data_IF_390383386619
#
_entry.id   IF_390383386619
#
_cell.length_a   1.000
_cell.length_b   1.000
_cell.length_c   1.000
_cell.angle_alpha   90.00
_cell.angle_beta   90.00
_cell.angle_gamma   90.00
#
_symmetry.space_group_name_H-M   'P 1'
#
loop_
_entity.id
_entity.type
_entity.pdbx_description
1 polymer ?
#
# COMPACT_ATOMS: atom_id res chain seq x y z
N UNK A 1 -7.52 -18.80 -3.65
CA UNK A 1 -7.61 -17.29 -3.87
C UNK A 1 -7.80 -16.98 -5.33
N UNK A 2 -8.48 -16.34 -5.81
CA UNK A 2 -8.68 -15.70 -7.44
C UNK A 2 -7.91 -14.49 -7.27
N UNK A 3 -7.36 -14.85 -8.97
CA UNK A 3 -6.14 -13.05 -9.03
C UNK A 3 -7.28 -12.50 -9.67
N UNK A 4 -6.87 -11.28 -9.85
CA UNK A 4 -7.69 -10.41 -10.61
C UNK A 4 -6.83 -9.62 -11.55
N UNK A 5 -6.86 -8.78 -12.92
CA UNK A 5 -6.42 -7.97 -13.47
C UNK A 5 -5.95 -6.76 -13.26
N UNK A 6 -4.55 -5.84 -13.33
CA UNK A 6 -4.38 -4.67 -12.65
C UNK A 6 -5.15 -3.40 -13.33
N UNK A 7 -6.71 -3.83 -14.20
CA UNK A 7 -7.05 -2.74 -15.03
C UNK A 7 -8.60 -2.28 -14.47
N UNK A 8 -9.86 -1.50 -14.82
CA UNK A 8 -10.99 -1.21 -14.53
C UNK A 8 -11.81 -2.26 -14.41
N UNK A 9 -11.47 -3.63 -14.77
CA UNK A 9 -12.28 -4.87 -15.12
C UNK A 9 -11.82 -4.92 -13.25
N UNK A 10 -10.46 -5.83 -12.74
CA UNK A 10 -10.46 -5.92 -11.41
C UNK A 10 -10.43 -5.42 -10.53
N UNK A 11 -10.62 -4.24 -10.75
CA UNK A 11 -11.09 -2.93 -9.56
C UNK A 11 -12.52 -3.10 -9.87
N UNK A 12 -12.98 -3.45 -10.43
CA UNK A 12 -14.76 -3.96 -10.13
C UNK A 12 -14.76 -4.76 -9.41
N UNK A 13 -14.21 -5.87 -9.70
CA UNK A 13 -14.22 -7.08 -9.49
C UNK A 13 -14.00 -7.78 -7.62
N UNK A 14 -12.65 -6.41 -7.14
CA UNK A 14 -12.34 -6.39 -6.30
C UNK A 14 -13.64 -5.63 -5.08
N UNK A 15 -14.36 -4.33 -5.56
CA UNK A 15 -15.43 -3.87 -5.12
C UNK A 15 -16.65 -4.39 -5.22
N UNK A 16 -16.67 -5.56 -5.94
CA UNK A 16 -17.59 -6.68 -5.87
C UNK A 16 -17.88 -7.69 -4.87
N UNK A 17 -16.13 -7.77 -4.73
CA UNK A 17 -16.32 -8.99 -3.32
C UNK A 17 -16.08 -8.40 -2.27
N UNK A 18 -15.66 -7.11 -2.07
CA UNK A 18 -16.03 -6.24 -0.92
C UNK A 18 -17.13 -5.62 -0.37
N UNK A 19 -18.12 -5.36 -1.00
CA UNK A 19 -19.64 -5.39 -1.16
C UNK A 19 -20.62 -6.80 -1.24
N UNK A 20 -19.43 -7.62 -0.94
CA UNK A 20 -20.28 -8.95 -0.53
C UNK A 20 -20.05 -9.72 0.89
N UNK A 21 -18.90 -8.84 1.72
CA UNK A 21 -18.33 -9.60 2.72
C UNK A 21 -17.51 -10.47 2.78
N UNK A 22 -16.30 -10.16 1.57
CA UNK A 22 -15.60 -11.29 1.22
C UNK A 22 -13.83 -10.79 1.22
N UNK A 23 -13.45 -11.08 1.35
CA UNK A 23 -11.50 -10.14 1.82
C UNK A 23 -10.73 -10.40 0.49
N UNK A 24 -10.22 -9.05 -0.04
CA UNK A 24 -9.26 -9.08 -0.65
C UNK A 24 -7.66 -8.64 -0.65
N UNK A 25 -7.17 -8.73 -1.06
CA UNK A 25 -5.79 -8.45 -0.75
C UNK A 25 -5.13 -7.38 -1.72
N UNK A 26 -4.58 -6.40 -1.55
CA UNK A 26 -3.83 -5.60 -2.39
C UNK A 26 -2.29 -5.55 -1.64
N UNK A 27 -1.55 -5.28 -2.96
CA UNK A 27 -0.12 -5.02 -2.38
C UNK A 27 0.18 -3.68 -2.54
N UNK A 28 0.37 -2.85 -1.55
CA UNK A 28 0.34 -1.11 -1.22
C UNK A 28 1.50 -0.43 -1.17
N UNK A 29 2.47 -1.11 -1.52
CA UNK A 29 3.80 -0.72 -1.35
C UNK A 29 4.82 -0.60 -2.98
N UNK A 30 4.24 -0.65 -3.65
CA UNK A 30 4.41 -0.66 -5.14
C UNK A 30 4.13 0.81 -5.49
N UNK A 31 5.54 1.11 -5.83
CA UNK A 31 4.87 2.61 -7.25
C UNK A 31 3.99 2.91 -7.93
N UNK A 32 3.25 4.02 -7.84
CA UNK A 32 2.11 3.51 -8.95
C UNK A 32 2.37 4.52 -10.09
N UNK A 33 1.90 4.86 -11.43
CA UNK A 33 1.72 4.97 -12.39
C UNK A 33 1.06 6.49 -12.20
N UNK A 34 1.33 7.93 -12.51
CA UNK A 34 1.11 9.16 -12.36
C UNK A 34 -0.63 9.02 -12.33
N UNK A 35 -1.60 8.75 -13.08
CA UNK A 35 -2.89 8.48 -13.14
C UNK A 35 -3.53 7.92 -12.08
N UNK A 36 -2.91 6.84 -10.93
CA UNK A 36 -3.79 6.10 -9.84
C UNK A 36 -2.96 6.19 -8.78
N UNK A 37 -1.75 7.36 -8.66
CA UNK A 37 -1.29 7.82 -7.52
C UNK A 37 -1.28 9.22 -7.27
N UNK A 38 -0.77 9.39 -5.61
CA UNK A 38 -0.73 10.99 -5.50
C UNK A 38 0.88 11.07 -4.36
N UNK A 39 0.82 12.29 -4.28
CA UNK A 39 2.04 12.60 -3.85
C UNK A 39 2.05 12.28 -2.01
N UNK A 40 2.54 11.77 -1.41
CA UNK A 40 2.53 11.62 0.24
C UNK A 40 4.27 10.99 0.60
N UNK A 41 4.33 11.01 1.81
CA UNK A 41 5.28 10.35 2.03
C UNK A 41 5.93 8.68 3.01
N UNK A 42 6.88 8.45 2.56
CA UNK A 42 7.19 7.26 3.20
C UNK A 42 8.68 7.10 3.72
N UNK A 43 8.57 7.03 5.07
CA UNK A 43 10.05 7.29 6.03
C UNK A 43 10.08 8.47 5.93
N UNK A 44 9.20 9.91 5.99
CA UNK A 44 9.72 11.11 6.07
C UNK A 44 9.86 11.90 5.07
N UNK A 45 10.41 10.81 3.50
CA UNK A 45 10.70 10.70 2.38
C UNK A 45 9.46 11.08 1.31
N UNK A 46 9.48 12.09 0.36
CA UNK A 46 8.11 12.10 -0.59
C UNK A 46 8.55 11.24 -1.98
N UNK A 47 6.91 10.26 -1.89
CA UNK A 47 6.88 9.60 -2.72
C UNK A 47 5.52 9.36 -3.36
N UNK A 48 5.78 8.56 -4.58
CA UNK A 48 3.98 8.09 -4.79
C UNK A 48 3.16 7.06 -4.45
N UNK A 49 2.37 7.41 -3.87
CA UNK A 49 1.13 5.97 -3.40
C UNK A 49 0.22 5.98 -3.67
N UNK A 50 -0.19 4.95 -3.89
CA UNK A 50 -1.50 4.33 -5.14
C UNK A 50 -2.62 4.36 -4.35
N UNK A 51 -3.53 5.46 -5.11
CA UNK A 51 -4.91 6.12 -4.64
C UNK A 51 -6.07 4.91 -4.41
N UNK A 52 -5.65 3.82 -4.69
CA UNK A 52 -6.76 2.43 -5.28
C UNK A 52 -7.16 2.26 -3.77
N UNK A 53 -6.92 1.81 -2.65
CA UNK A 53 -6.96 1.48 -1.35
C UNK A 53 -8.29 2.57 -0.67
N UNK A 54 -7.97 3.85 -0.59
CA UNK A 54 -8.89 5.01 -0.23
C UNK A 54 -9.97 5.20 -1.08
N UNK A 55 -10.08 5.00 -2.34
CA UNK A 55 -11.13 4.89 -3.10
C UNK A 55 -11.89 3.49 -2.82
N UNK A 56 -11.31 2.41 -2.47
CA UNK A 56 -12.42 1.31 -2.22
C UNK A 56 -12.68 1.66 -1.00
N UNK A 57 -12.06 2.21 0.20
CA UNK A 57 -12.42 2.40 1.45
C UNK A 57 -13.85 3.38 1.53
N UNK A 58 -13.39 4.47 0.61
CA UNK A 58 -14.88 5.04 0.34
C UNK A 58 -16.02 4.56 0.13
N UNK A 59 -15.83 4.34 -1.06
CA UNK A 59 -17.02 2.96 -1.01
C UNK A 59 -17.49 1.61 -0.55
N UNK A 60 -16.58 1.25 -0.02
CA UNK A 60 -17.27 -0.30 0.93
C UNK A 60 -16.74 0.24 2.46
N UNK A 61 -17.61 0.36 3.33
CA UNK A 61 -17.07 0.29 4.93
C UNK A 61 -16.68 -1.30 5.02
N UNK A 62 -14.93 -1.28 5.18
CA UNK A 62 -14.87 -2.47 5.59
C UNK A 62 -13.68 -2.16 6.56
N UNK A 63 -12.80 -3.67 7.05
CA UNK A 63 -11.60 -3.28 7.76
C UNK A 63 -10.70 -3.16 7.00
N UNK A 64 -9.57 -2.57 7.24
CA UNK A 64 -8.35 -2.57 6.57
C UNK A 64 -7.32 -2.94 7.49
N UNK A 65 -6.55 -4.49 7.33
CA UNK A 65 -5.45 -4.84 8.26
C UNK A 65 -4.37 -4.53 7.12
N UNK A 66 -2.82 -4.39 7.77
CA UNK A 66 -1.93 -4.29 6.89
C UNK A 66 -1.49 -6.48 7.25
N UNK A 67 -0.70 -7.00 6.68
CA UNK A 67 -0.11 -7.92 6.44
C UNK A 67 0.93 -8.00 5.87
N UNK A 68 2.11 -9.25 6.69
CA UNK A 68 3.28 -9.64 6.04
C UNK A 68 4.07 -10.54 6.64
N UNK A 69 4.66 -11.10 5.40
CA UNK A 69 5.41 -12.49 5.84
C UNK A 69 6.71 -12.26 5.90
N UNK A 70 7.36 -12.69 7.17
CA UNK A 70 8.86 -12.67 7.57
C UNK A 70 8.89 -13.91 7.58
N UNK A 71 10.35 -14.57 6.74
CA UNK A 71 11.18 -15.44 6.57
C UNK A 71 11.66 -15.68 8.18
N UNK A 72 11.66 -16.98 8.77
CA UNK A 72 12.61 -17.59 9.43
C UNK A 72 13.42 -18.60 9.79
N UNK A 73 14.02 -18.97 10.63
CA UNK A 73 14.58 -20.28 10.48
C UNK A 73 13.61 -21.08 9.72
N UNK A 74 12.95 -21.56 10.19
CA UNK A 74 12.28 -23.10 10.12
C UNK A 74 10.54 -22.29 9.34
N UNK A 75 10.56 -21.68 8.65
CA UNK A 75 9.77 -21.08 7.77
C UNK A 75 8.99 -19.74 7.35
N UNK A 76 7.93 -19.20 7.86
CA UNK A 76 7.57 -17.73 7.71
C UNK A 76 6.67 -17.59 8.98
N UNK A 77 6.51 -16.40 9.81
CA UNK A 77 5.94 -15.67 10.31
C UNK A 77 4.87 -14.58 9.78
N UNK A 78 3.71 -14.94 10.21
CA UNK A 78 2.72 -14.03 9.54
C UNK A 78 2.15 -13.17 10.40
N UNK A 79 1.85 -11.76 10.11
CA UNK A 79 1.91 -10.77 10.68
C UNK A 79 0.56 -10.36 10.26
N UNK A 80 -0.60 -9.64 10.90
CA UNK A 80 -1.53 -8.92 10.98
C UNK A 80 -1.87 -7.62 11.88
N UNK A 81 -1.59 -6.71 11.29
CA UNK A 81 -1.51 -5.49 12.03
C UNK A 81 -2.58 -4.66 11.88
N UNK A 82 -3.46 -3.74 12.87
CA UNK A 82 -4.90 -2.90 11.62
C UNK A 82 -4.22 -1.64 11.47
N UNK A 83 -4.52 -1.13 10.45
CA UNK A 83 -4.63 0.24 10.15
C UNK A 83 -4.34 1.17 10.79
N UNK A 84 -3.69 2.11 10.73
CA UNK A 84 -3.78 3.74 11.19
C UNK A 84 -5.38 3.96 10.88
N UNK A 85 -6.05 4.36 12.38
CA UNK A 85 -7.61 4.89 11.52
C UNK A 85 -7.89 5.90 10.61
N UNK A 86 -6.64 7.00 10.27
CA UNK A 86 -6.99 8.19 9.24
C UNK A 86 -6.81 7.54 8.37
N UNK A 87 -7.25 6.24 7.65
CA UNK A 87 -6.88 5.42 6.66
C UNK A 87 -8.53 5.49 5.95
N UNK A 88 -9.59 6.08 6.84
CA UNK A 88 -10.96 6.18 6.67
C UNK A 88 -10.80 7.45 6.32
N UNK A 89 -10.32 8.45 6.68
CA UNK A 89 -10.05 10.08 6.48
C UNK A 89 -10.44 10.15 4.31
N UNK A 90 -11.90 11.52 4.84
CA UNK A 90 -12.05 11.59 3.38
C UNK A 90 -11.12 12.32 2.78
N UNK A 91 -10.46 12.97 3.48
CA UNK A 91 -8.88 13.90 2.64
C UNK A 91 -8.18 12.60 2.83
N UNK A 92 -8.22 12.79 1.27
CA UNK A 92 -6.89 11.71 0.58
C UNK A 92 -5.30 11.93 0.88
N UNK A 93 -5.14 12.84 2.05
CA UNK A 93 -3.49 13.21 1.75
C UNK A 93 -3.75 12.28 3.42
N UNK A 94 -4.61 12.29 3.97
CA UNK A 94 -4.35 11.79 5.38
C UNK A 94 -4.40 10.63 5.55
N UNK A 95 -5.57 9.76 4.15
CA UNK A 95 -5.58 8.78 4.17
C UNK A 95 -3.88 7.60 3.84
N UNK A 96 -3.46 8.39 2.62
CA UNK A 96 -2.49 7.89 2.52
C UNK A 96 -0.98 8.09 3.45
N UNK A 97 -1.16 8.82 3.86
CA UNK A 97 0.01 9.21 4.96
C UNK A 97 -0.56 7.95 5.69
N UNK A 98 -1.45 7.68 6.30
CA UNK A 98 -1.99 6.23 7.30
C UNK A 98 -1.66 5.00 6.51
N UNK A 99 -1.86 5.08 5.36
CA UNK A 99 -1.57 3.56 4.77
C UNK A 99 0.00 3.61 4.72
N UNK A 100 0.75 4.57 4.55
CA UNK A 100 2.34 4.36 4.33
C UNK A 100 2.52 4.05 6.19
N UNK A 101 2.38 4.81 6.88
CA UNK A 101 2.59 4.61 8.16
C UNK A 101 2.53 3.08 8.49
N UNK A 102 1.82 3.02 8.03
CA UNK A 102 1.05 1.12 8.50
C UNK A 102 2.28 0.39 8.11
N UNK A 103 2.64 0.84 6.70
CA UNK A 103 3.47 0.18 5.86
C UNK A 103 4.73 0.43 6.99
N UNK A 104 5.55 1.23 7.43
CA UNK A 104 6.86 1.65 7.66
C UNK A 104 6.75 0.71 8.97
N UNK A 105 5.75 0.58 9.80
CA UNK A 105 5.92 -0.20 10.98
C UNK A 105 6.02 -1.52 11.12
N UNK A 106 5.24 -1.86 9.79
CA UNK A 106 5.65 -3.12 9.80
C UNK A 106 6.70 -3.38 9.01
N UNK A 107 7.29 -2.53 8.21
CA UNK A 107 8.87 -2.76 7.47
C UNK A 107 9.99 -2.54 8.66
N UNK A 108 9.17 -2.02 9.91
CA UNK A 108 10.74 -2.15 11.07
C UNK A 108 10.80 -3.00 11.59
N UNK A 109 9.79 -4.29 11.43
CA UNK A 109 9.95 -5.63 12.18
C UNK A 109 11.06 -6.19 11.63
N UNK A 110 11.20 -6.04 10.09
CA UNK A 110 12.43 -6.62 9.50
C UNK A 110 12.89 -5.77 8.24
N UNK A 111 13.52 -4.65 8.26
CA UNK A 111 14.04 -3.67 7.33
C UNK A 111 14.78 -4.82 6.43
N UNK A 112 15.19 -5.74 6.57
CA UNK A 112 16.23 -6.24 5.44
C UNK A 112 15.42 -7.65 4.39
N UNK A 113 14.23 -7.46 4.97
CA UNK A 113 13.54 -8.33 4.30
C UNK A 113 12.16 -7.47 3.44
N UNK A 114 12.14 -6.23 3.48
CA UNK A 114 11.77 -5.42 2.58
C UNK A 114 12.14 -5.59 1.43
N UNK A 115 11.45 -5.47 0.33
CA UNK A 115 11.44 -5.26 -1.43
C UNK A 115 12.11 -3.92 -1.94
N UNK A 116 13.01 -3.61 -1.62
CA UNK A 116 13.79 -2.45 -1.73
C UNK A 116 13.72 -2.09 -3.29
N UNK A 117 14.36 -3.06 -4.07
CA UNK A 117 14.52 -3.01 -5.11
C UNK A 117 13.50 -2.47 -6.19
N UNK A 118 11.90 -2.17 -5.98
CA UNK A 118 10.81 -1.90 -6.02
C UNK A 118 10.77 -0.34 -6.65
N UNK A 119 12.21 0.35 -6.29
CA UNK A 119 12.39 1.74 -6.31
C UNK A 119 11.27 2.56 -5.93
N UNK A 120 10.96 2.66 -4.60
CA UNK A 120 9.85 3.43 -4.13
C UNK A 120 9.87 4.68 -4.10
N UNK A 121 11.43 5.35 -4.42
CA UNK A 121 10.96 6.33 -4.33
C UNK A 121 11.70 7.36 -5.91
N UNK A 122 11.07 6.69 -7.12
CA UNK A 122 11.28 7.15 -8.64
C UNK A 122 11.77 8.09 -9.44
N UNK A 123 10.66 9.13 -8.49
CA UNK A 123 9.77 10.30 -8.30
C UNK A 123 11.10 11.19 -7.52
N UNK A 124 12.13 10.74 -6.62
CA UNK A 124 12.66 11.72 -6.01
C UNK A 124 14.09 11.99 -6.68
N UNK A 125 14.40 13.18 -7.06
CA UNK A 125 15.58 13.84 -7.78
C UNK A 125 16.47 14.59 -6.67
N UNK A 126 17.62 14.48 -6.02
CA UNK A 126 18.47 14.96 -5.35
C UNK A 126 19.55 16.04 -6.59
N UNK A 127 19.24 17.13 -6.26
CA UNK A 127 19.60 18.23 -6.91
C UNK A 127 20.14 17.95 -8.46
N UNK A 128 18.74 17.86 -8.91
CA UNK A 128 18.08 17.62 -10.38
C UNK A 128 18.76 16.04 -11.02
N UNK A 129 19.72 14.75 -9.95
CA UNK A 129 19.95 13.55 -10.38
C UNK A 129 18.80 12.84 -9.92
N UNK A 130 17.98 11.73 -10.82
CA UNK A 130 17.20 10.85 -10.08
C UNK A 130 18.11 9.78 -9.19
N UNK A 131 17.21 9.86 -7.80
CA UNK A 131 17.58 8.92 -6.82
C UNK A 131 18.01 7.20 -7.11
N UNK A 132 17.37 6.99 -8.13
CA UNK A 132 17.95 5.58 -8.54
C UNK A 132 18.36 5.83 -10.15
N UNK A 133 19.32 4.94 -10.54
CA UNK A 133 20.35 5.25 -12.16
C UNK A 133 19.24 4.45 -13.16
#
# INVERSE_FOLDING_TARGET
ANLVPADIKGVSNVLKALTKGEATGILPDQFPPEISGQTSTFFNVRTRTMTLIHKLIGRVKCNTLIASAIRVVDGWEIYFQRVDDDINSTDISASLNALNRSIEDIVKLNPSQYQWEYKRFKDLKDNGKKFYD
#
